data_IF_551484762839
#
_entry.id   IF_551484762839
#
_cell.length_a   1.000
_cell.length_b   1.000
_cell.length_c   1.000
_cell.angle_alpha   90.00
_cell.angle_beta   90.00
_cell.angle_gamma   90.00
#
_symmetry.space_group_name_H-M   'P 1'
#
loop_
_entity.id
_entity.type
_entity.pdbx_description
1 polymer ?
#
# COMPACT_ATOMS: atom_id res chain seq x y z
N UNK A 1 -27.47 -8.21 -14.64
CA UNK A 1 -26.34 -8.00 -15.49
C UNK A 1 -26.52 -6.67 -16.33
N UNK A 2 -26.09 -5.71 -16.16
CA UNK A 2 -25.59 -4.27 -16.45
C UNK A 2 -24.50 -3.75 -15.95
N UNK A 3 -23.79 -2.68 -16.73
CA UNK A 3 -23.39 -2.90 -17.77
C UNK A 3 -21.85 -2.28 -18.06
N UNK A 4 -20.97 -2.29 -18.80
CA UNK A 4 -19.59 -1.57 -19.31
C UNK A 4 -20.22 -0.10 -19.56
N UNK A 5 -19.62 0.57 -18.69
CA UNK A 5 -19.55 2.34 -18.92
C UNK A 5 -17.84 2.80 -19.52
N UNK A 6 -18.23 2.75 -20.30
CA UNK A 6 -16.92 3.73 -21.14
C UNK A 6 -16.61 4.98 -20.78
N UNK A 7 -15.72 5.17 -20.22
CA UNK A 7 -14.85 6.83 -19.99
C UNK A 7 -15.78 8.24 -20.41
N UNK A 8 -16.47 8.29 -19.26
CA UNK A 8 -16.93 9.28 -18.82
C UNK A 8 -16.59 9.06 -17.24
N UNK A 9 -16.26 10.48 -16.85
CA UNK A 9 -16.19 10.40 -15.17
C UNK A 9 -18.04 10.91 -14.49
N UNK A 10 -18.48 9.60 -14.72
CA UNK A 10 -19.56 9.59 -13.83
C UNK A 10 -19.05 9.10 -12.31
N UNK A 11 -19.32 10.14 -11.44
CA UNK A 11 -19.17 10.19 -9.89
C UNK A 11 -19.68 8.43 -9.44
N UNK A 12 -19.03 8.00 -8.83
CA UNK A 12 -19.54 6.60 -8.52
C UNK A 12 -20.61 6.80 -7.25
N UNK A 13 -21.47 5.59 -7.49
CA UNK A 13 -22.58 5.99 -6.72
C UNK A 13 -23.09 4.51 -5.89
N UNK A 14 -24.22 4.51 -4.72
CA UNK A 14 -24.34 4.01 -4.46
C UNK A 14 -23.96 2.68 -3.23
N UNK A 15 -23.67 1.42 -3.79
CA UNK A 15 -22.99 -0.14 -3.28
C UNK A 15 -20.89 0.45 -3.92
N UNK A 16 -21.41 0.87 -4.74
CA UNK A 16 -19.98 0.94 -5.74
C UNK A 16 -18.91 2.15 -4.53
N UNK A 17 -19.83 3.14 -4.26
CA UNK A 17 -18.94 4.39 -3.73
C UNK A 17 -18.94 3.95 -2.60
N UNK A 18 -19.83 3.12 -1.61
CA UNK A 18 -19.34 2.84 -0.35
C UNK A 18 -18.47 1.57 -0.51
N UNK A 19 -18.03 0.81 -1.38
CA UNK A 19 -16.95 -0.40 -1.33
C UNK A 19 -15.33 0.39 -2.21
N UNK A 20 -15.50 1.37 -2.39
CA UNK A 20 -14.43 2.20 -3.23
C UNK A 20 -14.16 3.13 -1.72
N UNK A 21 -14.73 3.70 -0.87
CA UNK A 21 -15.02 4.03 0.38
C UNK A 21 -14.42 3.31 1.58
N UNK A 22 -14.64 1.86 1.30
CA UNK A 22 -14.48 1.29 2.67
C UNK A 22 -12.83 0.33 2.00
N UNK A 23 -12.64 0.17 0.70
CA UNK A 23 -11.18 -0.30 -0.22
C UNK A 23 -10.26 0.84 0.32
N UNK A 24 -10.63 2.03 0.45
CA UNK A 24 -9.43 3.34 0.43
C UNK A 24 -9.24 3.27 1.88
N UNK A 25 -9.98 2.96 2.95
CA UNK A 25 -9.74 2.78 4.51
C UNK A 25 -9.22 1.54 4.38
N UNK A 26 -9.65 0.62 3.85
CA UNK A 26 -8.34 -0.63 4.10
C UNK A 26 -6.80 -0.70 3.68
N UNK A 27 -6.99 0.16 2.39
CA UNK A 27 -5.69 0.63 2.04
C UNK A 27 -4.70 1.48 2.90
N UNK A 28 -5.71 2.91 3.76
CA UNK A 28 -4.99 3.29 4.28
C UNK A 28 -4.34 2.45 5.74
N UNK A 29 -4.72 1.61 6.03
CA UNK A 29 -4.50 0.91 7.33
C UNK A 29 -3.12 -0.14 7.26
N UNK A 30 -3.47 -0.62 5.90
CA UNK A 30 -1.99 -1.49 5.17
C UNK A 30 -1.06 -0.32 5.15
N UNK A 31 -0.60 0.28 4.58
CA UNK A 31 -0.14 1.97 4.49
C UNK A 31 0.87 2.02 5.99
N UNK A 32 -0.44 2.50 6.62
CA UNK A 32 0.33 2.43 8.20
C UNK A 32 0.73 1.47 8.73
N UNK A 33 0.30 0.13 8.45
CA UNK A 33 1.15 -1.23 9.41
C UNK A 33 2.74 -1.12 8.07
N UNK A 34 2.73 -1.39 6.69
CA UNK A 34 4.01 -1.41 6.19
C UNK A 34 4.90 -0.15 6.49
N UNK A 35 4.54 0.74 6.93
CA UNK A 35 5.65 2.08 7.01
C UNK A 35 6.17 1.78 8.59
N UNK A 36 4.93 1.33 9.51
CA UNK A 36 5.59 0.70 10.80
C UNK A 36 6.79 -0.64 10.75
N UNK A 37 6.58 -1.83 9.75
CA UNK A 37 7.33 -2.70 9.47
C UNK A 37 8.21 -2.13 9.39
N UNK A 38 8.80 -1.09 7.94
CA UNK A 38 9.64 -0.76 7.53
C UNK A 38 10.85 -0.16 8.43
N UNK A 39 10.12 0.93 9.54
CA UNK A 39 10.78 1.34 10.60
C UNK A 39 11.46 0.37 11.22
N UNK A 40 10.30 -0.52 11.92
CA UNK A 40 11.12 -1.48 12.73
C UNK A 40 12.22 -2.67 11.90
N UNK A 41 12.07 -2.64 10.70
CA UNK A 41 13.13 -3.44 9.54
C UNK A 41 14.26 -2.64 10.08
N UNK A 42 14.25 -0.88 10.04
CA UNK A 42 15.53 -0.26 10.02
C UNK A 42 16.21 -0.02 11.26
N UNK A 43 15.41 -0.37 12.48
CA UNK A 43 15.40 -0.41 14.16
C UNK A 43 16.59 -1.49 13.91
N UNK A 44 16.29 -2.28 13.40
CA UNK A 44 16.70 -3.82 13.53
C UNK A 44 18.27 -3.76 12.53
N UNK A 45 18.45 -2.95 11.34
CA UNK A 45 19.40 -2.90 10.66
C UNK A 45 20.28 -1.80 11.49
N UNK A 46 20.33 -0.69 12.13
CA UNK A 46 20.94 0.04 13.07
C UNK A 46 21.55 -0.83 14.36
N UNK A 47 20.78 -1.76 14.49
CA UNK A 47 21.05 -2.41 15.91
C UNK A 47 22.08 -3.90 15.47
N UNK A 48 21.77 -4.61 14.65
CA UNK A 48 22.05 -5.45 14.08
C UNK A 48 24.58 -5.77 13.62
N UNK A 49 24.49 -6.43 13.79
CA UNK A 49 26.15 -6.34 14.20
C UNK A 49 26.99 -6.58 12.94
N UNK A 50 27.32 -5.00 12.00
CA UNK A 50 27.95 -4.82 11.02
C UNK A 50 29.03 -5.92 10.06
N UNK A 51 29.34 -7.07 10.87
CA UNK A 51 30.22 -7.90 10.46
C UNK A 51 29.39 -9.02 9.62
N UNK A 52 27.91 -9.21 10.34
CA UNK A 52 27.09 -10.00 9.66
C UNK A 52 26.70 -9.98 8.18
N UNK A 53 27.31 -10.02 6.88
CA UNK A 53 26.89 -9.49 6.02
C UNK A 53 25.75 -10.11 5.60
N UNK A 54 25.45 -11.61 6.03
CA UNK A 54 24.67 -12.54 5.36
C UNK A 54 23.20 -12.24 6.33
N UNK A 55 23.00 -12.31 7.32
CA UNK A 55 22.20 -11.19 8.51
C UNK A 55 21.01 -9.76 7.70
N UNK A 56 22.46 -9.02 7.53
CA UNK A 56 22.21 -7.84 6.91
C UNK A 56 21.66 -7.62 5.21
N UNK A 57 21.92 -8.61 4.25
CA UNK A 57 21.51 -9.03 3.23
C UNK A 57 20.50 -9.43 3.72
N UNK A 58 19.57 -10.36 4.33
CA UNK A 58 18.18 -11.03 4.82
C UNK A 58 17.51 -9.70 5.27
N UNK A 59 17.76 -8.56 6.09
CA UNK A 59 17.33 -7.85 6.20
C UNK A 59 17.05 -6.47 5.31
N UNK A 60 18.32 -6.38 4.29
CA UNK A 60 17.71 -5.69 3.23
C UNK A 60 16.99 -6.56 1.74
N UNK A 61 16.59 -7.66 1.72
CA UNK A 61 15.79 -8.18 1.15
C UNK A 61 14.19 -8.29 1.72
N UNK A 62 14.19 -8.25 3.33
CA UNK A 62 12.75 -8.02 3.73
C UNK A 62 12.33 -6.27 3.65
N UNK A 63 13.47 -5.54 3.80
CA UNK A 63 12.90 -4.23 3.28
C UNK A 63 12.56 -3.46 2.13
N UNK A 64 13.26 -4.24 1.14
CA UNK A 64 12.89 -4.41 -0.52
C UNK A 64 11.59 -4.85 -0.28
N UNK A 65 10.93 -6.24 0.34
CA UNK A 65 9.46 -6.40 -0.19
C UNK A 65 8.69 -5.70 0.50
N UNK A 66 8.88 -5.30 1.37
CA UNK A 66 8.07 -4.16 2.32
C UNK A 66 7.68 -3.10 1.37
N UNK A 67 8.87 -2.12 0.98
CA UNK A 67 8.60 -1.27 -0.13
C UNK A 67 8.05 -1.48 -1.25
N UNK A 68 8.45 -2.58 -1.38
CA UNK A 68 7.07 -2.92 -3.07
C UNK A 68 5.81 -3.16 -2.92
N UNK A 69 5.85 -3.61 -1.43
CA UNK A 69 4.05 -3.37 -1.05
C UNK A 69 3.80 -2.55 -0.60
N UNK A 70 4.67 -1.11 -0.20
CA UNK A 70 3.98 -0.04 0.03
C UNK A 70 3.80 0.88 -1.48
N UNK A 71 4.62 0.65 -2.76
CA UNK A 71 4.34 1.12 -3.39
C UNK A 71 2.76 0.87 -4.13
N UNK A 72 2.81 -0.40 -4.25
CA UNK A 72 1.55 -1.14 -5.03
C UNK A 72 0.33 -0.30 -4.18
N UNK A 73 0.13 -0.23 -2.42
CA UNK A 73 -0.49 0.31 -1.72
C UNK A 73 -0.87 1.83 -2.15
N UNK A 74 0.12 2.10 -2.05
CA UNK A 74 0.17 3.79 -2.82
C UNK A 74 -0.38 4.45 -3.70
N UNK A 75 -0.08 2.97 -5.17
CA UNK A 75 -0.47 3.27 -6.47
C UNK A 75 -2.30 2.90 -6.36
N UNK A 76 -2.67 2.08 -5.54
CA UNK A 76 -3.97 1.33 -5.38
C UNK A 76 -4.93 2.40 -4.18
N UNK A 77 -4.05 3.48 -3.65
CA UNK A 77 -4.38 4.24 -3.13
C UNK A 77 -5.03 5.16 -3.63
N UNK A 78 -4.03 5.79 -4.51
CA UNK A 78 -4.01 6.95 -5.67
C UNK A 78 -5.33 6.55 -6.53
N UNK A 79 -5.07 5.59 -7.19
CA UNK A 79 -6.13 5.48 -7.91
C UNK A 79 -7.57 5.31 -7.09
N UNK A 80 -7.73 4.76 -6.37
CA UNK A 80 -9.25 5.06 -5.30
C UNK A 80 -9.79 6.55 -5.09
N UNK A 81 -8.55 7.02 -4.36
CA UNK A 81 -8.95 8.50 -4.54
C UNK A 81 -9.35 9.56 -5.48
N UNK A 82 -9.11 8.85 -6.70
CA UNK A 82 -8.91 9.80 -8.04
C UNK A 82 -11.10 9.27 -8.18
N UNK A 83 -10.86 8.43 -8.28
CA UNK A 83 -12.07 7.71 -8.49
C UNK A 83 -13.23 8.18 -7.51
N UNK A 84 -13.14 8.15 -6.18
CA UNK A 84 -13.80 9.27 -5.46
C UNK A 84 -14.00 10.37 -5.56
N UNK A 85 -12.95 11.09 -5.75
CA UNK A 85 -13.25 12.60 -6.16
C UNK A 85 -14.14 12.95 -7.52
N UNK A 86 -13.46 11.72 -8.64
CA UNK A 86 -14.63 12.31 -9.54
C UNK A 86 -16.01 12.14 -9.63
#
# INVERSE_FOLDING_TARGET
KSTTNSKGRTKLTGADLRNAQKELGSVTRKLEKVTTQIDSIHGRFASHDQGDFTGLAALQKELGAQDATKVDLELRWLELSEVLEA
#
